data_IF_631052385236
#
_entry.id   IF_631052385236
#
_cell.length_a   1.000
_cell.length_b   1.000
_cell.length_c   1.000
_cell.angle_alpha   90.00
_cell.angle_beta   90.00
_cell.angle_gamma   90.00
#
_symmetry.space_group_name_H-M   'P 1'
#
loop_
_entity.id
_entity.type
_entity.pdbx_description
1 polymer ?
#
# COMPACT_ATOMS: atom_id res chain seq x y z
N UNK A 1 -1.84 13.41 -2.74
CA UNK A 1 -1.30 12.75 -1.69
C UNK A 1 -0.58 11.44 -3.19
N UNK A 2 0.38 10.84 -2.65
CA UNK A 2 0.84 9.46 -3.36
C UNK A 2 1.19 8.84 -1.98
N UNK A 3 1.20 7.23 -2.01
CA UNK A 3 1.80 6.00 -1.34
C UNK A 3 3.11 6.08 -1.75
N UNK A 4 4.00 5.57 -0.42
CA UNK A 4 5.57 4.94 -0.44
C UNK A 4 6.14 4.08 0.27
N UNK A 5 6.55 3.05 0.24
CA UNK A 5 7.15 2.26 1.00
C UNK A 5 8.61 2.63 1.05
N UNK A 6 9.06 2.85 2.47
CA UNK A 6 10.54 2.84 2.56
C UNK A 6 10.95 1.80 3.43
N UNK A 7 12.42 1.57 4.14
CA UNK A 7 12.93 0.67 4.82
C UNK A 7 14.36 1.44 5.77
N UNK A 8 14.36 1.04 6.97
CA UNK A 8 15.46 0.82 7.48
C UNK A 8 16.04 -0.43 7.31
N UNK A 9 17.09 -0.92 7.95
CA UNK A 9 17.69 -2.01 7.53
C UNK A 9 17.14 -2.88 8.42
N UNK A 10 16.29 -2.89 9.43
CA UNK A 10 15.59 -4.07 10.08
C UNK A 10 13.91 -3.74 9.75
N UNK A 11 13.64 -2.76 9.17
CA UNK A 11 12.00 -2.78 9.08
C UNK A 11 11.66 -2.01 8.11
N UNK A 12 10.16 -2.67 7.25
CA UNK A 12 9.63 -1.39 6.75
C UNK A 12 8.21 -0.96 7.06
N UNK A 13 8.67 0.36 6.31
CA UNK A 13 6.92 1.73 6.86
C UNK A 13 6.28 1.50 5.21
N UNK A 14 4.82 1.53 5.53
CA UNK A 14 4.02 2.23 4.29
C UNK A 14 3.97 3.52 4.60
N UNK A 15 3.74 4.54 3.46
CA UNK A 15 4.28 6.16 4.21
C UNK A 15 2.92 6.29 3.05
N UNK A 16 1.78 7.29 3.70
CA UNK A 16 0.99 8.38 3.42
C UNK A 16 1.17 10.06 3.12
N UNK A 17 2.12 10.18 1.83
CA UNK A 17 2.28 11.45 1.55
C UNK A 17 1.55 12.59 0.89
N UNK A 18 0.78 13.65 1.66
CA UNK A 18 -0.06 14.38 1.85
C UNK A 18 -0.10 15.61 0.68
N UNK A 19 1.69 16.03 1.39
CA UNK A 19 2.60 16.77 0.20
C UNK A 19 3.04 16.19 -0.87
N UNK A 20 2.24 16.43 -2.50
CA UNK A 20 2.85 15.82 -3.35
C UNK A 20 4.36 16.60 -4.10
N UNK A 21 4.40 18.05 -3.20
CA UNK A 21 5.78 18.71 -3.81
C UNK A 21 6.63 17.60 -3.26
N UNK A 22 6.83 16.65 -2.42
CA UNK A 22 7.85 15.84 -1.97
C UNK A 22 7.83 14.67 -2.63
N UNK A 23 7.79 14.44 -3.67
CA UNK A 23 7.20 13.54 -4.71
C UNK A 23 8.58 13.05 -5.02
N UNK A 24 9.35 14.45 -5.57
CA UNK A 24 10.64 14.30 -6.04
C UNK A 24 11.98 13.24 -5.22
N UNK A 25 11.47 13.68 -3.97
CA UNK A 25 12.38 12.81 -2.78
C UNK A 25 12.14 11.66 -2.61
N UNK A 26 11.11 11.34 -2.68
CA UNK A 26 10.53 9.72 -2.96
C UNK A 26 10.82 8.61 -4.01
N UNK A 27 12.38 8.54 -4.37
CA UNK A 27 12.83 7.88 -5.43
C UNK A 27 13.40 6.37 -5.11
N UNK A 28 13.31 5.53 -6.03
CA UNK A 28 13.87 4.30 -5.38
C UNK A 28 14.98 3.94 -5.36
N UNK A 29 15.85 3.72 -4.14
CA UNK A 29 16.91 3.54 -3.24
C UNK A 29 17.41 4.76 -3.23
N UNK A 30 16.78 5.99 -3.09
CA UNK A 30 17.06 7.38 -2.24
C UNK A 30 17.50 7.16 -1.02
N UNK A 31 18.06 7.36 -0.31
CA UNK A 31 18.17 7.52 1.41
C UNK A 31 17.64 8.93 1.89
N UNK A 32 16.74 8.76 2.39
CA UNK A 32 15.64 10.35 3.10
C UNK A 32 15.95 10.06 4.59
N UNK A 33 15.85 11.78 5.22
CA UNK A 33 15.46 11.81 6.64
C UNK A 33 14.37 12.11 6.50
N UNK A 34 13.02 11.50 7.38
CA UNK A 34 11.92 11.59 7.49
C UNK A 34 11.96 11.89 9.07
N UNK A 35 11.22 13.34 9.09
CA UNK A 35 10.62 13.73 10.62
C UNK A 35 9.45 14.74 10.98
N UNK A 36 9.24 15.02 12.18
CA UNK A 36 7.81 15.32 12.52
C UNK A 36 6.49 14.50 11.55
N UNK A 37 6.54 13.51 11.08
CA UNK A 37 5.59 12.32 11.02
C UNK A 37 4.74 12.56 11.74
N UNK A 38 3.34 11.28 11.23
CA UNK A 38 2.37 11.34 12.50
C UNK A 38 2.21 9.57 12.10
N UNK A 39 2.53 8.85 13.16
CA UNK A 39 2.10 7.59 13.46
C UNK A 39 0.34 7.03 13.22
N UNK A 40 -0.42 6.26 12.18
CA UNK A 40 -1.62 6.52 12.73
C UNK A 40 -1.42 5.06 11.53
N UNK A 41 -2.51 4.39 11.95
CA UNK A 41 -3.26 2.83 11.36
C UNK A 41 -2.18 2.20 10.85
N UNK A 42 -0.90 1.95 11.10
CA UNK A 42 0.49 1.04 10.94
C UNK A 42 0.84 2.06 9.42
N UNK A 43 0.88 3.34 9.27
CA UNK A 43 1.17 4.12 8.19
C UNK A 43 2.24 5.27 8.77
N UNK A 44 3.33 5.65 8.56
CA UNK A 44 3.85 7.28 8.42
C UNK A 44 2.63 7.91 7.42
N UNK A 45 2.18 8.83 8.28
CA UNK A 45 1.61 10.29 7.32
C UNK A 45 2.59 11.16 7.42
N UNK A 46 2.62 11.36 6.32
CA UNK A 46 3.68 13.13 5.99
C UNK A 46 2.67 14.29 5.34
N UNK A 47 2.69 15.09 6.12
CA UNK A 47 2.14 16.01 6.09
C UNK A 47 2.72 17.19 6.01
N UNK A 48 2.22 18.56 5.51
CA UNK A 48 3.06 19.97 5.18
C UNK A 48 3.95 20.50 5.97
N UNK A 49 3.57 20.10 7.35
CA UNK A 49 4.29 20.48 8.52
C UNK A 49 5.55 19.48 8.76
N UNK A 50 5.79 18.12 7.77
CA UNK A 50 6.57 16.90 8.52
C UNK A 50 7.86 17.62 7.92
N UNK A 51 9.01 17.56 8.01
CA UNK A 51 10.29 17.12 7.62
C UNK A 51 10.84 15.97 6.48
N UNK A 52 11.03 16.06 5.52
CA UNK A 52 11.88 15.14 4.38
C UNK A 52 13.03 15.64 4.17
N UNK A 53 14.39 15.49 4.09
CA UNK A 53 15.70 15.77 3.66
C UNK A 53 15.65 14.83 2.96
N UNK A 54 17.27 14.97 1.69
CA UNK A 54 18.28 13.89 1.16
C UNK A 54 19.23 13.71 1.85
N UNK A 55 19.61 12.96 1.97
CA UNK A 55 21.25 12.43 2.32
C UNK A 55 22.09 12.27 1.53
N UNK A 56 22.60 13.49 1.71
CA UNK A 56 23.69 14.02 1.00
C UNK A 56 25.17 13.24 0.81
N UNK A 57 25.41 12.53 -0.41
CA UNK A 57 26.37 11.34 0.16
C UNK A 57 27.13 10.21 -0.40
N UNK A 58 27.61 9.42 -0.12
CA UNK A 58 27.70 7.79 -0.33
C UNK A 58 27.26 7.22 0.55
N UNK A 59 26.11 7.30 1.83
CA UNK A 59 25.46 6.96 2.04
C UNK A 59 24.39 6.01 1.48
N UNK A 60 24.75 4.36 2.06
CA UNK A 60 24.16 3.58 1.61
C UNK A 60 23.52 2.55 2.96
N UNK A 61 22.29 2.52 3.23
CA UNK A 61 21.57 1.68 3.91
C UNK A 61 21.24 0.37 3.36
N UNK A 62 22.27 -0.72 4.35
CA UNK A 62 21.85 -2.16 3.77
C UNK A 62 20.64 -2.70 3.53
N UNK A 63 19.94 -2.70 2.78
CA UNK A 63 18.79 -3.57 3.16
C UNK A 63 18.54 -4.96 2.61
N UNK A 64 18.45 -5.79 3.67
CA UNK A 64 18.38 -6.96 3.34
C UNK A 64 17.27 -7.14 2.82
N UNK A 65 18.10 -7.84 1.36
CA UNK A 65 16.80 -8.88 0.37
C UNK A 65 15.83 -9.21 0.59
N UNK A 66 15.55 -10.20 1.94
CA UNK A 66 14.44 -10.82 2.63
C UNK A 66 13.59 -9.86 3.32
N UNK A 67 13.80 -8.32 3.52
CA UNK A 67 13.10 -7.17 4.23
C UNK A 67 12.49 -6.75 2.55
N UNK A 68 13.03 -6.43 1.71
CA UNK A 68 12.61 -6.34 0.44
C UNK A 68 11.42 -7.22 -0.38
N UNK A 69 12.00 -8.29 -0.07
CA UNK A 69 11.42 -9.89 -0.72
C UNK A 69 9.46 -9.48 0.18
N UNK A 70 9.86 -8.95 1.76
CA UNK A 70 8.25 -9.00 2.59
C UNK A 70 7.58 -7.54 2.28
N UNK A 71 8.07 -6.51 1.87
CA UNK A 71 7.91 -5.46 1.23
C UNK A 71 6.80 -5.50 0.41
N UNK A 72 7.08 -6.25 -0.36
CA UNK A 72 6.64 -6.33 -2.10
C UNK A 72 5.72 -7.61 -1.63
N UNK A 73 5.73 -8.45 -0.87
CA UNK A 73 5.06 -9.38 -0.99
C UNK A 73 3.16 -9.05 -0.51
N UNK A 74 2.70 -10.12 -1.56
CA UNK A 74 1.11 -10.15 -1.17
C UNK A 74 0.57 -10.98 0.21
N UNK A 75 -0.10 -10.45 0.96
CA UNK A 75 -0.23 -11.55 1.89
C UNK A 75 -1.80 -12.66 1.68
N UNK A 76 -1.58 -13.48 1.87
CA UNK A 76 -2.77 -14.48 1.74
C UNK A 76 -3.56 -14.50 1.85
N UNK A 77 -4.93 -14.45 1.34
CA UNK A 77 -6.14 -14.35 1.49
C UNK A 77 -7.03 -15.44 3.30
N UNK A 78 -6.27 -16.37 3.19
CA UNK A 78 -6.50 -17.13 4.56
C UNK A 78 -6.19 -15.93 5.80
N UNK A 79 -4.83 -15.42 5.60
CA UNK A 79 -4.34 -14.65 6.27
C UNK A 79 -4.91 -13.57 6.73
N UNK A 80 -5.32 -12.53 5.79
CA UNK A 80 -5.85 -11.40 6.08
C UNK A 80 -7.81 -11.27 7.09
N UNK A 81 -8.26 -12.97 6.58
CA UNK A 81 -9.06 -13.35 7.42
C UNK A 81 -8.56 -13.45 8.52
N UNK A 82 -8.05 -13.82 9.31
CA UNK A 82 -7.48 -13.61 10.44
C UNK A 82 -6.85 -12.27 11.45
N UNK A 83 -6.81 -11.44 10.57
CA UNK A 83 -6.52 -9.70 11.16
C UNK A 83 -7.82 -9.27 11.59
N UNK A 84 -7.06 -8.58 12.61
CA UNK A 84 -8.19 -7.63 12.89
C UNK A 84 -8.63 -6.63 12.34
N UNK A 85 -10.11 -6.53 11.97
CA UNK A 85 -11.07 -5.23 11.41
C UNK A 85 -10.24 -3.84 11.95
N UNK A 86 -10.30 -2.92 10.68
CA UNK A 86 -9.77 -2.08 10.81
C UNK A 86 -8.16 -2.15 10.10
N UNK A 87 -7.29 -2.83 10.31
CA UNK A 87 -5.85 -3.40 9.24
C UNK A 87 -6.13 -2.56 7.84
N UNK A 88 -4.65 -2.82 7.19
CA UNK A 88 -4.92 -2.13 5.99
C UNK A 88 -4.01 -3.10 5.43
N UNK A 89 -4.39 -3.42 4.14
CA UNK A 89 -3.91 -3.95 3.34
C UNK A 89 -3.17 -3.16 2.05
N UNK A 90 -2.14 -4.00 1.50
CA UNK A 90 -1.47 -3.41 0.43
C UNK A 90 -1.18 -5.03 -0.50
N UNK A 91 -1.70 -5.24 -1.86
CA UNK A 91 -1.07 -6.62 -2.54
C UNK A 91 -2.00 -7.08 -3.75
N UNK A 92 -1.47 -7.65 -4.68
CA UNK A 92 -1.88 -8.16 -5.93
C UNK A 92 -2.61 -9.15 -5.73
N UNK A 93 -3.62 -9.01 -6.15
CA UNK A 93 -4.88 -9.87 -6.25
C UNK A 93 -5.80 -10.90 -7.58
N UNK A 94 -5.66 -11.63 -7.81
CA UNK A 94 -6.25 -12.03 -8.85
C UNK A 94 -7.64 -11.62 -8.76
N UNK A 95 -8.61 -11.18 -9.98
CA UNK A 95 -9.87 -10.74 -9.63
C UNK A 95 -10.35 -12.15 -10.66
N UNK A 96 -11.77 -12.75 -9.95
CA UNK A 96 -12.50 -13.80 -10.71
C UNK A 96 -13.98 -13.13 -10.60
N UNK A 97 -13.98 -12.39 -10.25
CA UNK A 97 -15.26 -11.62 -10.34
C UNK A 97 -15.57 -10.36 -10.17
N UNK A 98 -16.34 -9.58 -10.97
CA UNK A 98 -16.21 -8.33 -10.88
C UNK A 98 -18.02 -7.97 -10.70
N UNK A 99 -18.64 -7.82 -10.00
CA UNK A 99 -20.17 -7.36 -9.45
C UNK A 99 -20.69 -5.49 -9.12
N UNK A 100 -21.70 -5.14 -10.44
CA UNK A 100 -21.69 -3.55 -10.24
C UNK A 100 -22.70 -3.54 -9.27
N UNK A 101 -22.96 -2.74 -8.36
CA UNK A 101 -24.03 -2.02 -7.67
C UNK A 101 -24.50 -0.90 -7.96
N UNK A 102 -26.13 -0.79 -7.87
CA UNK A 102 -26.29 0.68 -8.02
C UNK A 102 -25.66 2.27 -9.12
N UNK A 103 -24.54 2.03 -9.33
CA UNK A 103 -23.23 2.57 -10.04
C UNK A 103 -22.94 3.35 -9.21
N UNK A 104 -22.74 3.22 -8.01
CA UNK A 104 -21.84 3.49 -6.55
C UNK A 104 -21.03 2.99 -6.27
N UNK A 105 -20.86 1.73 -6.18
CA UNK A 105 -20.23 0.28 -5.80
C UNK A 105 -20.12 -0.43 -6.59
N UNK A 106 -18.52 -0.77 -6.88
CA UNK A 106 -18.06 -2.16 -7.51
C UNK A 106 -17.54 -3.52 -6.57
N UNK A 107 -17.70 -4.64 -6.21
CA UNK A 107 -17.54 -5.37 -5.96
C UNK A 107 -16.39 -6.29 -6.53
N UNK A 108 -15.20 -6.52 -6.22
CA UNK A 108 -13.81 -7.20 -7.16
C UNK A 108 -14.52 -8.63 -6.16
N UNK A 109 -14.26 -9.78 -6.60
CA UNK A 109 -14.12 -10.95 -5.99
C UNK A 109 -12.85 -11.01 -6.15
N UNK A 110 -11.70 -11.47 -5.10
CA UNK A 110 -10.36 -11.32 -5.69
C UNK A 110 -10.25 -13.21 -5.01
N UNK A 111 -9.43 -13.87 -5.35
CA UNK A 111 -9.01 -15.25 -4.90
C UNK A 111 -7.35 -14.92 -5.02
N UNK A 112 -6.90 -16.24 -4.16
CA UNK A 112 -5.78 -17.20 -4.09
C UNK A 112 -5.52 -19.07 -3.58
N UNK A 113 -4.35 -19.46 -3.99
CA UNK A 113 -4.61 -20.84 -3.51
C UNK A 113 -5.34 -20.86 -2.68
N UNK A 114 -5.59 -20.00 -1.25
CA UNK A 114 -6.10 -19.89 0.02
C UNK A 114 -7.11 -19.38 0.22
N UNK A 115 -7.63 -18.76 -0.68
CA UNK A 115 -9.13 -18.53 -0.04
C UNK A 115 -9.68 -17.31 -1.42
N UNK A 116 -10.83 -17.06 -0.96
CA UNK A 116 -11.62 -16.05 -1.50
C UNK A 116 -12.04 -14.61 -0.86
N UNK A 117 -12.32 -13.37 -1.31
CA UNK A 117 -12.64 -12.38 -0.28
C UNK A 117 -13.14 -11.46 -1.76
N UNK A 118 -13.78 -10.28 -0.87
CA UNK A 118 -14.41 -8.94 -1.74
C UNK A 118 -13.34 -8.27 -1.09
N UNK A 119 -13.43 -7.29 -2.35
CA UNK A 119 -13.09 -5.78 -2.19
C UNK A 119 -13.86 -4.95 -2.67
N UNK A 120 -15.04 -4.15 -1.77
CA UNK A 120 -15.68 -3.23 -2.28
C UNK A 120 -15.24 -2.06 -2.30
N UNK A 121 -15.09 -1.12 -3.49
CA UNK A 121 -14.84 -0.37 -3.97
C UNK A 121 -15.68 1.08 -4.47
N UNK A 122 -15.64 2.18 -4.36
CA UNK A 122 -16.96 3.47 -4.15
C UNK A 122 -16.24 4.49 -4.56
N UNK A 123 -17.18 5.67 -4.99
CA UNK A 123 -16.08 6.99 -5.30
C UNK A 123 -15.20 7.08 -6.46
N UNK A 124 -14.66 7.87 -6.56
CA UNK A 124 -13.46 8.00 -7.50
C UNK A 124 -12.77 7.05 -8.17
N UNK A 125 -13.04 5.85 -7.34
CA UNK A 125 -12.50 4.49 -8.02
C UNK A 125 -13.35 3.63 -9.09
N UNK A 126 -14.64 3.91 -8.85
CA UNK A 126 -15.84 3.08 -9.85
C UNK A 126 -15.17 3.16 -11.77
N UNK A 127 -14.36 4.17 -11.73
CA UNK A 127 -13.99 4.37 -12.94
C UNK A 127 -12.63 3.84 -13.47
N UNK A 128 -12.92 2.67 -12.84
CA UNK A 128 -11.09 1.81 -13.00
C UNK A 128 -11.78 0.61 -13.75
N UNK A 129 -11.36 0.27 -15.22
CA UNK A 129 -11.78 -0.75 -15.97
C UNK A 129 -10.73 -2.26 -15.29
N UNK A 130 -11.38 -3.21 -14.96
CA UNK A 130 -10.99 -4.56 -14.73
C UNK A 130 -11.74 -5.26 -14.29
N UNK A 131 -11.21 -6.68 -15.18
CA UNK A 131 -12.06 -7.85 -15.44
C UNK A 131 -11.93 -9.13 -14.35
N UNK A 132 -12.42 -10.34 -14.81
CA UNK A 132 -12.40 -11.59 -14.16
C UNK A 132 -11.20 -11.77 -15.09
N UNK A 133 -10.05 -12.34 -14.55
CA UNK A 133 -8.62 -12.77 -15.11
C UNK A 133 -7.54 -11.94 -14.47
N UNK A 134 -7.68 -9.95 -14.46
CA UNK A 134 -6.98 -9.02 -14.40
C UNK A 134 -6.51 -9.47 -12.72
N UNK A 135 -5.57 -8.71 -12.53
CA UNK A 135 -4.54 -8.69 -11.12
C UNK A 135 -5.16 -7.00 -10.73
N UNK A 136 -5.67 -7.46 -9.58
CA UNK A 136 -5.89 -6.06 -8.64
C UNK A 136 -5.01 -5.63 -7.54
N UNK A 137 -4.58 -4.34 -8.23
CA UNK A 137 -3.46 -4.19 -7.04
C UNK A 137 -3.80 -3.18 -6.13
N UNK A 138 -3.64 -3.25 -4.88
CA UNK A 138 -4.27 -2.64 -3.56
C UNK A 138 -3.46 -1.91 -2.86
N UNK A 139 -3.95 -0.57 -2.25
CA UNK A 139 -3.69 0.25 -1.88
C UNK A 139 -3.96 0.97 -1.05
N UNK A 140 -3.22 0.67 0.75
CA UNK A 140 -3.83 1.15 1.92
C UNK A 140 -5.55 0.88 1.27
N UNK A 141 -5.93 -0.44 1.19
CA UNK A 141 -7.57 -0.79 1.62
C UNK A 141 -7.98 -1.93 2.95
N UNK A 142 -8.86 -1.10 3.88
CA UNK A 142 -9.02 -1.57 4.94
C UNK A 142 -10.04 -2.69 5.08
N UNK A 143 -9.70 -3.53 5.69
CA UNK A 143 -10.48 -4.51 6.31
C UNK A 143 -11.47 -4.45 6.96
N UNK A 144 -12.47 -4.77 6.34
CA UNK A 144 -14.24 -4.25 7.18
C UNK A 144 -14.90 -5.74 7.82
#
# INVERSE_FOLDING_TARGET
MFHATVATETEFFRVKVFDKVLKEKFIINNVIVISDYIGRNGFLEIHSASSVSEVNGKTVMNIPPSLRQRANATPKINTICTQRVGTFVNGVFAVYRVRLLKNEFIYYGIEDKTGKMEVVVHGQFTNMYCEPGDKLRLFCFELS
#
